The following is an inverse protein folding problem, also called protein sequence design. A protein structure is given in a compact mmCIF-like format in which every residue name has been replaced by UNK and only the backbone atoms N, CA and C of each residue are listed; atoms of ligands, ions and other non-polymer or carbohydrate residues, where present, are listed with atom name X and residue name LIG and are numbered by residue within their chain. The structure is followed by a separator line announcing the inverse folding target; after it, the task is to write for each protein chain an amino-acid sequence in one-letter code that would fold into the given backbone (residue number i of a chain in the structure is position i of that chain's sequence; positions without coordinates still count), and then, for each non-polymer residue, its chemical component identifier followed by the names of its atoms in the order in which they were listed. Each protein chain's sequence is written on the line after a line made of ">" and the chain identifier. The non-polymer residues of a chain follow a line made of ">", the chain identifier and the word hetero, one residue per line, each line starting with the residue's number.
data_IF_070384777176
#
_entry.id   IF_070384777176
#
_cell.length_a   1.000
_cell.length_b   1.000
_cell.length_c   1.000
_cell.angle_alpha   90.00
_cell.angle_beta   90.00
_cell.angle_gamma   90.00
#
_symmetry.space_group_name_H-M   'P 1'
#
loop_
_entity.id
_entity.type
_entity.pdbx_description
1 polymer ?
#
# COMPACT_ATOMS: atom_id res chain seq x y z
N UNK A 1 3.68 2.49 -29.16
CA UNK A 1 4.69 1.61 -29.06
C UNK A 1 5.80 1.91 -28.06
N UNK A 2 6.66 2.81 -28.26
CA UNK A 2 7.90 3.59 -27.26
C UNK A 2 7.56 3.22 -25.72
N UNK A 3 6.57 3.55 -25.26
CA UNK A 3 6.54 4.00 -23.57
C UNK A 3 6.14 2.07 -23.06
N UNK A 4 5.62 1.23 -24.07
CA UNK A 4 5.12 0.00 -23.26
C UNK A 4 6.37 -0.88 -23.36
N UNK A 5 7.77 -0.99 -24.19
CA UNK A 5 8.73 -1.45 -24.52
C UNK A 5 9.57 -1.06 -22.78
N UNK A 6 9.71 0.34 -22.47
CA UNK A 6 9.96 1.16 -21.26
C UNK A 6 9.24 0.69 -19.79
N UNK A 7 7.92 0.42 -19.88
CA UNK A 7 7.30 -0.33 -18.91
C UNK A 7 7.58 -1.87 -18.64
N UNK A 8 7.54 -2.61 -19.94
CA UNK A 8 7.74 -3.96 -19.98
C UNK A 8 9.22 -4.30 -19.47
N UNK A 9 9.91 -3.43 -19.98
CA UNK A 9 11.48 -3.02 -19.39
C UNK A 9 11.91 -2.97 -18.01
N UNK A 10 10.86 -2.00 -17.31
CA UNK A 10 11.22 -1.96 -16.25
C UNK A 10 10.79 -2.52 -14.97
N UNK A 11 9.83 -3.51 -15.84
CA UNK A 11 9.16 -4.71 -14.72
C UNK A 11 10.18 -5.97 -14.68
N UNK A 12 10.57 -5.98 -15.82
CA UNK A 12 11.65 -6.70 -16.23
C UNK A 12 13.23 -6.19 -15.49
N UNK A 13 13.50 -5.59 -15.40
CA UNK A 13 14.59 -4.85 -14.33
C UNK A 13 14.55 -5.15 -12.62
N UNK A 14 13.25 -4.72 -12.41
CA UNK A 14 12.82 -4.88 -11.03
C UNK A 14 12.82 -6.12 -10.70
N UNK A 15 12.46 -7.34 -11.32
CA UNK A 15 12.02 -8.74 -11.39
C UNK A 15 13.69 -9.28 -11.59
N UNK A 16 14.90 -8.74 -12.48
CA UNK A 16 16.07 -9.16 -12.58
C UNK A 16 16.64 -8.54 -11.80
N UNK A 17 16.60 -7.60 -10.83
CA UNK A 17 17.16 -6.48 -9.49
C UNK A 17 17.24 -7.58 -8.15
N UNK A 18 15.65 -7.96 -8.28
CA UNK A 18 15.22 -8.88 -6.86
C UNK A 18 15.58 -10.62 -6.61
N UNK A 19 16.10 -10.64 -8.25
CA UNK A 19 16.88 -11.89 -8.29
C UNK A 19 18.19 -11.98 -8.16
N UNK A 20 18.86 -10.35 -8.33
CA UNK A 20 20.50 -10.71 -8.25
C UNK A 20 20.47 -10.28 -6.63
N UNK A 21 19.77 -9.33 -6.02
CA UNK A 21 19.85 -9.21 -4.65
C UNK A 21 19.57 -10.70 -3.49
N UNK A 22 18.78 -11.61 -4.64
CA UNK A 22 18.78 -12.78 -3.90
C UNK A 22 20.02 -14.17 -4.18
N UNK A 23 20.89 -14.00 -5.12
CA UNK A 23 22.19 -14.22 -5.32
C UNK A 23 23.20 -13.72 -4.23
N UNK A 24 23.39 -12.62 -3.95
CA UNK A 24 23.77 -11.68 -2.97
C UNK A 24 24.23 -12.24 -1.35
N UNK A 25 23.16 -13.42 -1.20
CA UNK A 25 23.35 -14.08 0.29
C UNK A 25 22.36 -12.79 1.29
N UNK A 26 22.13 -12.30 0.56
CA UNK A 26 21.13 -11.21 1.71
C UNK A 26 19.66 -12.36 1.78
N UNK A 27 19.29 -13.31 1.11
CA UNK A 27 17.64 -13.63 0.34
C UNK A 27 18.29 -15.49 0.81
N UNK A 28 18.46 -15.89 1.68
CA UNK A 28 18.12 -17.97 1.40
C UNK A 28 16.86 -17.93 0.90
N UNK A 29 17.20 -17.85 -0.51
CA UNK A 29 15.91 -18.95 -1.41
C UNK A 29 16.09 -19.93 -0.89
N UNK A 30 15.29 -20.59 -0.11
CA UNK A 30 14.98 -22.03 -0.12
C UNK A 30 13.91 -21.99 -1.06
N UNK A 31 12.88 -22.98 -1.84
CA UNK A 31 12.58 -23.76 -2.83
C UNK A 31 11.20 -23.12 -1.86
N UNK A 32 11.11 -23.60 -0.75
CA UNK A 32 9.98 -23.35 0.16
C UNK A 32 9.52 -21.51 0.19
N UNK A 33 10.19 -20.93 -0.24
CA UNK A 33 10.16 -19.03 0.09
C UNK A 33 9.47 -18.68 -1.59
N UNK A 34 9.72 -19.50 -2.49
CA UNK A 34 8.75 -18.95 -3.62
C UNK A 34 7.59 -18.67 -3.99
N UNK A 35 7.15 -19.46 -3.29
CA UNK A 35 5.30 -18.92 -3.53
C UNK A 35 5.08 -17.76 -3.28
N UNK A 36 5.48 -16.48 -2.96
CA UNK A 36 4.86 -15.45 -3.54
C UNK A 36 5.20 -15.15 -4.53
N UNK A 37 5.47 -15.54 -5.41
CA UNK A 37 5.82 -15.65 -7.15
C UNK A 37 4.58 -16.09 -7.34
N UNK A 38 3.84 -16.57 -7.18
CA UNK A 38 2.76 -17.00 -7.54
C UNK A 38 1.76 -16.72 -7.63
N UNK A 39 1.64 -15.27 -6.52
CA UNK A 39 0.67 -14.34 -6.79
C UNK A 39 1.18 -12.94 -6.96
N UNK A 40 2.30 -12.74 -7.04
CA UNK A 40 2.81 -11.57 -7.75
C UNK A 40 2.93 -11.63 -9.17
N UNK A 41 3.91 -12.64 -9.65
CA UNK A 41 3.15 -12.46 -11.36
C UNK A 41 1.84 -12.58 -11.78
N UNK A 42 0.76 -12.91 -11.30
CA UNK A 42 -0.53 -13.05 -12.30
C UNK A 42 -0.85 -11.33 -11.72
N UNK A 43 -0.58 -10.81 -10.05
CA UNK A 43 -0.76 -9.91 -10.34
C UNK A 43 -0.17 -8.47 -10.94
N UNK A 44 1.38 -8.91 -11.54
CA UNK A 44 1.93 -8.31 -12.39
C UNK A 44 1.15 -8.17 -13.63
N UNK A 45 0.93 -9.20 -14.11
CA UNK A 45 0.48 -9.85 -15.77
C UNK A 45 -1.29 -8.87 -15.52
N UNK A 46 -1.66 -8.94 -14.33
CA UNK A 46 -3.38 -7.86 -14.22
C UNK A 46 -3.15 -6.96 -14.77
N UNK A 47 -1.99 -6.26 -14.44
CA UNK A 47 -1.72 -4.64 -14.50
C UNK A 47 -1.48 -4.21 -15.99
N UNK A 48 -0.24 -5.34 -16.36
CA UNK A 48 0.28 -5.22 -17.44
C UNK A 48 -0.63 -5.23 -18.36
N UNK A 49 -1.69 -5.93 -18.50
CA UNK A 49 -2.82 -6.43 -19.47
C UNK A 49 -4.00 -5.14 -19.54
N UNK A 50 -4.02 -4.39 -18.52
CA UNK A 50 -4.75 -2.95 -18.67
C UNK A 50 -3.71 -2.17 -19.13
N UNK A 51 -2.30 -1.87 -19.05
CA UNK A 51 -1.34 -0.94 -19.71
C UNK A 51 -1.35 -1.41 -21.42
N UNK A 52 -1.72 -2.73 -21.40
CA UNK A 52 -1.57 -2.58 -23.12
C UNK A 52 -2.61 -2.86 -23.92
N UNK A 53 -3.72 -3.23 -23.35
CA UNK A 53 -5.03 -3.13 -23.58
C UNK A 53 -6.04 -1.54 -23.32
N UNK A 54 -6.15 -1.26 -22.29
CA UNK A 54 -6.47 0.00 -22.17
C UNK A 54 -8.09 -0.47 -21.39
N UNK A 55 -8.54 -1.75 -21.87
CA UNK A 55 -9.98 -1.75 -22.01
C UNK A 55 -10.59 -1.87 -21.21
N UNK A 56 -10.03 -2.50 -19.91
CA UNK A 56 -10.71 -3.17 -18.65
C UNK A 56 -10.31 -2.61 -17.57
N UNK A 57 -10.33 -1.33 -17.19
CA UNK A 57 -9.97 -1.45 -15.57
C UNK A 57 -10.07 -1.94 -14.48
N UNK A 58 -11.30 -2.68 -14.54
CA UNK A 58 -11.27 -3.66 -13.25
C UNK A 58 -10.37 -4.76 -13.36
N UNK A 59 -9.57 -4.52 -14.32
CA UNK A 59 -8.01 -5.92 -13.64
C UNK A 59 -7.20 -5.16 -12.78
N UNK A 60 -7.30 -3.57 -12.38
CA UNK A 60 -6.38 -2.86 -12.08
C UNK A 60 -6.47 -3.74 -10.34
N UNK A 61 -7.64 -3.92 -9.92
CA UNK A 61 -8.29 -4.14 -8.82
C UNK A 61 -7.57 -5.44 -8.01
N UNK A 62 -7.77 -6.81 -9.18
CA UNK A 62 -7.14 -7.67 -8.02
C UNK A 62 -5.39 -7.40 -8.63
N UNK A 63 -4.83 -6.85 -9.50
CA UNK A 63 -3.65 -6.57 -9.86
C UNK A 63 -2.99 -6.03 -8.88
N UNK A 64 -3.42 -4.87 -8.72
CA UNK A 64 -2.76 -4.24 -7.17
C UNK A 64 -2.76 -4.85 -6.05
N UNK A 65 -3.67 -5.53 -5.38
CA UNK A 65 -4.16 -6.62 -4.65
C UNK A 65 -2.76 -7.63 -4.88
N UNK A 66 -2.76 -8.28 -5.43
CA UNK A 66 -2.15 -9.58 -6.05
C UNK A 66 -0.31 -9.01 -6.09
N UNK A 67 -0.11 -7.82 -6.44
CA UNK A 67 1.04 -7.19 -6.25
C UNK A 67 1.22 -6.61 -5.17
N UNK A 68 0.84 -5.88 -4.53
CA UNK A 68 0.98 -5.90 -2.81
C UNK A 68 0.97 -6.82 -1.95
N UNK A 69 0.41 -8.31 -1.78
CA UNK A 69 0.36 -9.06 -1.11
C UNK A 69 1.86 -10.11 -1.72
N UNK A 70 1.66 -10.14 -2.90
CA UNK A 70 2.95 -11.05 -3.34
C UNK A 70 4.13 -10.30 -2.94
N UNK A 71 4.40 -8.81 -2.85
CA UNK A 71 5.39 -8.17 -2.31
C UNK A 71 5.94 -7.92 -0.84
N UNK A 72 4.56 -8.70 -0.07
CA UNK A 72 4.68 -8.26 1.37
C UNK A 72 5.15 -9.76 2.05
N UNK A 73 4.28 -10.67 1.37
CA UNK A 73 4.66 -12.00 1.18
C UNK A 73 6.18 -12.67 1.05
N UNK A 74 6.72 -11.68 -0.11
CA UNK A 74 8.36 -12.06 -0.32
C UNK A 74 9.46 -11.07 1.24
N UNK A 75 8.62 -9.95 1.61
CA UNK A 75 9.01 -9.39 2.73
C UNK A 75 9.50 -10.54 3.76
N UNK A 76 7.48 -11.06 4.16
CA UNK A 76 7.72 -12.17 5.38
C UNK A 76 8.41 -13.21 5.25
N UNK A 77 8.76 -13.94 3.68
CA UNK A 77 9.04 -15.01 4.11
C UNK A 77 10.86 -14.91 3.99
N UNK A 78 11.31 -13.56 3.80
CA UNK A 78 12.96 -13.47 3.73
C UNK A 78 13.62 -12.61 4.83
N UNK A 79 12.67 -12.07 5.93
CA UNK A 79 13.12 -11.29 6.90
C UNK A 79 11.68 -11.93 8.13
N UNK A 80 11.30 -12.58 7.90
CA UNK A 80 10.56 -13.76 9.32
C UNK A 80 8.77 -13.03 9.27
N UNK A 81 8.38 -14.25 9.82
CA UNK A 81 6.95 -14.11 9.28
C UNK A 81 6.20 -12.94 11.08
N UNK A 82 7.51 -12.66 11.99
CA UNK A 82 6.80 -12.26 13.03
C UNK A 82 6.61 -10.26 12.70
N UNK A 83 7.17 -9.94 11.28
CA UNK A 83 6.79 -8.42 10.93
C UNK A 83 5.42 -8.56 10.33
N UNK A 84 4.59 -10.04 10.16
CA UNK A 84 2.96 -10.03 10.31
C UNK A 84 2.13 -9.46 11.21
N UNK A 85 2.84 -9.18 12.26
CA UNK A 85 2.49 -8.83 13.25
C UNK A 85 2.22 -7.46 13.51
N UNK A 86 3.42 -6.65 12.35
CA UNK A 86 3.78 -4.87 12.41
C UNK A 86 2.98 -4.61 10.96
N UNK A 87 3.08 -5.42 10.02
CA UNK A 87 2.94 -5.07 8.57
C UNK A 87 1.08 -5.84 8.42
N UNK A 88 0.32 -6.14 9.23
CA UNK A 88 -0.31 -6.15 8.65
C UNK A 88 -1.69 -5.36 8.39
N UNK A 89 -1.52 -3.89 8.41
CA UNK A 89 -1.94 -2.74 8.21
C UNK A 89 -1.99 -2.60 6.27
N UNK A 90 -0.82 -3.31 5.86
CA UNK A 90 -0.34 -3.37 4.50
C UNK A 90 -2.10 -3.61 3.95
N UNK A 91 -2.63 -4.90 4.40
CA UNK A 91 -3.15 -5.83 3.48
C UNK A 91 -4.47 -4.86 3.08
N UNK A 92 -5.37 -3.92 4.35
CA UNK A 92 -6.78 -3.22 3.43
C UNK A 92 -5.75 -2.19 2.88
N UNK A 93 -4.29 -1.70 3.09
CA UNK A 93 -3.53 -0.62 2.10
C UNK A 93 -3.81 -1.18 0.90
N UNK A 94 -3.18 -2.56 0.46
CA UNK A 94 -3.16 -3.38 -1.03
C UNK A 94 -4.63 -2.89 -1.19
N UNK A 95 -6.08 -3.13 -0.72
CA UNK A 95 -6.84 -3.21 -1.21
C UNK A 95 -7.54 -1.87 -1.60
N UNK A 96 -7.04 -0.77 -0.84
CA UNK A 96 -6.91 0.60 -1.55
C UNK A 96 -5.84 1.10 -2.24
N UNK A 97 -4.89 0.38 -2.94
CA UNK A 97 -4.18 0.70 -3.82
C UNK A 97 -4.85 -0.27 -4.96
N UNK A 98 -5.24 -1.19 -5.05
CA UNK A 98 -6.27 -1.74 -6.40
C UNK A 98 -7.44 -1.04 -6.43
N UNK A 99 -7.99 -0.19 -5.34
CA UNK A 99 -9.17 0.58 -6.02
C UNK A 99 -8.71 1.55 -6.56
N UNK A 100 -7.77 2.75 -5.79
CA UNK A 100 -7.24 3.53 -6.38
C UNK A 100 -6.58 3.24 -7.97
N UNK A 101 -6.01 2.75 -8.06
CA UNK A 101 -5.26 2.11 -9.40
C UNK A 101 -6.71 1.91 -10.17
N UNK A 102 -7.94 1.68 -9.81
CA UNK A 102 -9.25 1.67 -10.73
C UNK A 102 -9.26 3.18 -10.66
N UNK A 103 -9.78 3.89 -9.51
CA UNK A 103 -9.82 5.30 -9.93
C UNK A 103 -9.24 6.18 -10.84
N UNK A 104 -7.51 5.97 -10.67
CA UNK A 104 -7.09 6.82 -11.38
C UNK A 104 -7.40 6.37 -12.78
N UNK A 105 -7.26 5.17 -13.30
CA UNK A 105 -7.46 4.40 -14.85
C UNK A 105 -8.82 4.09 -15.33
N UNK A 106 -9.69 3.77 -14.85
CA UNK A 106 -11.09 3.19 -14.78
C UNK A 106 -12.61 4.54 -15.13
N UNK A 107 -11.69 5.81 -15.06
CA UNK A 107 -12.58 7.04 -15.51
C UNK A 107 -12.97 8.03 -14.18
N UNK A 108 -12.49 7.77 -13.15
CA UNK A 108 -12.09 8.69 -11.81
C UNK A 108 -14.08 9.12 -11.12
N UNK A 109 -14.41 7.43 -10.92
CA UNK A 109 -15.55 7.89 -9.99
C UNK A 109 -15.37 8.13 -8.73
N UNK A 110 -16.03 9.58 -8.68
CA UNK A 110 -16.10 9.94 -7.00
C UNK A 110 -16.46 8.94 -6.40
N UNK A 111 -17.64 7.80 -6.50
CA UNK A 111 -17.68 6.75 -5.76
C UNK A 111 -16.78 5.85 -4.87
N UNK A 112 -15.66 5.62 -5.70
CA UNK A 112 -14.56 5.01 -5.54
C UNK A 112 -13.49 5.59 -4.08
N UNK A 113 -14.05 6.96 -4.24
CA UNK A 113 -12.83 7.61 -3.62
C UNK A 113 -13.10 7.50 -2.03
N UNK A 114 -14.41 7.13 -1.45
CA UNK A 114 -14.98 6.82 -0.17
C UNK A 114 -14.44 5.28 0.29
N UNK A 115 -14.28 4.15 -0.11
CA UNK A 115 -13.40 3.19 0.14
C UNK A 115 -12.23 3.25 -0.13
N UNK A 116 -11.68 3.97 -0.70
CA UNK A 116 -9.66 4.14 -1.47
C UNK A 116 -9.77 4.92 0.35
N UNK A 117 -10.31 6.25 0.53
CA UNK A 117 -9.83 6.72 1.76
C UNK A 117 -9.80 6.76 2.92
N UNK A 118 -11.12 5.33 3.16
CA UNK A 118 -11.35 5.08 4.48
C UNK A 118 -10.45 4.01 4.19
N UNK A 119 -10.10 2.79 3.86
CA UNK A 119 -9.05 1.75 3.69
C UNK A 119 -7.82 2.32 3.78
N UNK A 120 -6.96 3.37 2.85
CA UNK A 120 -6.27 3.95 3.06
C UNK A 120 -6.29 4.61 4.16
N UNK A 121 -6.59 5.74 5.05
CA UNK A 121 -6.69 6.25 6.01
C UNK A 121 -6.13 5.33 7.47
N UNK A 122 -7.54 3.95 7.62
CA UNK A 122 -7.38 3.06 8.34
C UNK A 122 -5.70 2.49 8.30
N UNK A 123 -5.46 1.84 7.49
CA UNK A 123 -4.25 0.97 7.04
C UNK A 123 -3.31 2.14 7.26
N UNK A 124 -2.99 3.64 6.89
CA UNK A 124 -2.13 3.87 7.33
C UNK A 124 -1.79 4.34 8.84
N UNK A 125 -3.18 5.24 9.19
CA UNK A 125 -3.34 4.77 11.11
C UNK A 125 -2.24 3.32 11.86
N UNK A 126 -3.16 2.38 11.57
CA UNK A 126 -2.50 1.52 12.00
C UNK A 126 -1.09 1.03 11.45
N UNK A 127 -0.61 0.97 10.64
CA UNK A 127 1.35 1.00 10.08
C UNK A 127 1.91 1.99 10.67
N UNK A 128 1.44 3.58 10.75
CA UNK A 128 1.89 4.12 12.11
C UNK A 128 2.24 3.80 13.36
N UNK A 129 0.98 3.22 13.87
CA UNK A 129 0.99 3.09 15.50
C UNK A 129 1.57 1.82 15.46
N UNK A 130 1.49 0.80 14.56
CA UNK A 130 2.43 -0.51 14.58
C UNK A 130 3.95 -0.32 14.32
N UNK A 131 4.76 0.61 13.89
CA UNK A 131 5.98 0.85 13.19
C UNK A 131 6.24 1.34 14.46
N UNK A 132 6.04 2.79 15.37
CA UNK A 132 6.18 3.52 15.79
C UNK A 132 6.04 3.34 17.23
N UNK A 133 5.17 2.05 17.40
CA UNK A 133 4.88 1.64 18.96
C UNK A 133 4.54 2.51 19.40
N UNK A 134 3.67 3.29 19.19
CA UNK A 134 3.33 4.10 20.16
C UNK A 134 2.45 4.14 20.77
N UNK A 135 3.14 4.67 22.17
CA UNK A 135 2.22 4.35 23.51
C UNK A 135 0.98 4.84 23.64
N UNK A 136 -0.31 4.45 23.28
CA UNK A 136 -1.77 4.53 22.99
C UNK A 136 -2.41 5.86 23.38
N UNK A 137 -1.28 5.92 24.59
CA UNK A 137 -1.01 7.12 25.66
C UNK A 137 -0.82 8.53 25.29
N UNK A 138 0.12 8.89 24.30
CA UNK A 138 0.95 9.85 23.34
C UNK A 138 0.15 10.17 21.98
N UNK A 139 -0.35 9.13 21.72
CA UNK A 139 -1.62 9.44 20.19
C UNK A 139 -3.08 10.07 21.32
N UNK A 140 -2.84 9.54 22.16
CA UNK A 140 -4.38 10.28 22.78
C UNK A 140 -4.29 11.69 23.55
N UNK A 141 -2.78 11.64 23.81
CA UNK A 141 -2.42 12.88 24.13
C UNK A 141 -2.46 13.98 23.62
N UNK A 142 -1.57 14.07 22.30
CA UNK A 142 -1.46 14.92 21.29
C UNK A 142 -2.90 14.91 20.56
N UNK A 143 -3.97 14.41 20.42
CA UNK A 143 -5.26 14.86 20.18
C UNK A 143 -5.97 15.16 21.19
N UNK A 144 -5.57 14.85 22.30
CA UNK A 144 -6.46 16.04 23.82
C UNK A 144 -5.68 17.52 23.87
N UNK A 145 -4.33 17.39 23.45
CA UNK A 145 -3.92 18.91 23.02
C UNK A 145 -4.64 19.68 22.00
N UNK A 146 -4.24 18.70 20.96
CA UNK A 146 -5.20 19.34 19.92
C UNK A 146 -6.57 19.68 19.86
N UNK A 147 -7.19 18.92 20.54
CA UNK A 147 -8.57 19.46 20.93
C UNK A 147 -8.55 20.66 22.13
N UNK A 148 -7.88 20.65 22.80
CA UNK A 148 -7.80 21.69 23.37
C UNK A 148 -7.53 22.81 23.19
N UNK A 149 -6.37 23.16 22.43
CA UNK A 149 -5.78 24.06 21.55
C UNK A 149 -7.15 24.79 20.75
N UNK A 150 -7.76 23.53 20.17
CA UNK A 150 -9.14 24.12 18.99
C UNK A 150 -9.86 25.00 20.10
N UNK A 151 -10.34 24.22 21.65
CA UNK A 151 -11.65 24.93 22.55
C UNK A 151 -10.97 26.35 22.42
N UNK A 152 -9.74 26.74 23.00
CA UNK A 152 -9.18 28.29 23.55
C UNK A 152 -9.02 29.13 22.29
N UNK A 153 -8.68 28.76 21.10
CA UNK A 153 -8.85 29.00 19.89
C UNK A 153 -10.31 29.80 19.68
N UNK A 154 -11.48 28.89 19.78
CA UNK A 154 -13.01 28.94 19.58
C UNK A 154 -13.71 30.20 20.78
N UNK A 155 -12.63 30.08 21.59
CA UNK A 155 -13.25 30.84 22.83
C UNK A 155 -12.42 32.60 22.99
N UNK A 156 -11.29 32.47 22.24
CA UNK A 156 -10.40 33.73 22.11
C UNK A 156 -11.31 34.50 20.92
N UNK A 157 -12.38 33.64 20.13
CA UNK A 157 -12.80 34.08 18.82
C UNK A 157 -13.96 34.89 19.28
N UNK A 158 -14.46 34.23 20.20
CA UNK A 158 -15.85 34.56 20.64
C UNK A 158 -15.85 35.97 21.48
N UNK A 159 -14.80 36.07 22.88
CA UNK A 159 -14.58 37.44 23.58
C UNK A 159 -14.25 38.21 22.83
N UNK A 160 -13.58 38.40 21.87
CA UNK A 160 -12.92 40.07 20.91
C UNK A 160 -13.59 40.10 19.90
N UNK A 161 -14.99 39.97 20.15
CA UNK A 161 -16.53 40.17 19.39
C UNK A 161 -17.01 40.66 19.61
N UNK A 162 -17.34 41.04 20.65
CA UNK A 162 -18.18 41.90 21.59
C UNK A 162 -17.54 43.34 21.92
#
# INVERSE_FOLDING_TARGET
>A
MKRINYLFGLLLLLIGVLLILSNFGVIEIVWDNLWPLFLLIPGMLFELSYFISRKDAGLLVPGGILTTYGLLFLVYVNYGWHLMDILWPIFPLGVAIGLFQLYLFGGREKGLLIPVGILGIISLFFLVDSLLFIDFKLFAGILLILIGIWIIFKKIKTEKGT
#
